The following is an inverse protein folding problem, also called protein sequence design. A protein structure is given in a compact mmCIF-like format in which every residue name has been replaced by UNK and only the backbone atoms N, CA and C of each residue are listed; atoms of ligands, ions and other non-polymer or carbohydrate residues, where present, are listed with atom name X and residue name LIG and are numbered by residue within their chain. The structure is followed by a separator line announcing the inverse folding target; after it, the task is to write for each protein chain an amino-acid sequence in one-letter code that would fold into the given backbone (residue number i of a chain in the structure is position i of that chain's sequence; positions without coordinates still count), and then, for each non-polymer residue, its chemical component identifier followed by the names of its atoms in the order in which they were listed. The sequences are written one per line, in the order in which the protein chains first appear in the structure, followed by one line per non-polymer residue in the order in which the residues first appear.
data_IF_835721750571
#
_entry.id   IF_835721750571
#
_cell.length_a   1.000
_cell.length_b   1.000
_cell.length_c   1.000
_cell.angle_alpha   90.00
_cell.angle_beta   90.00
_cell.angle_gamma   90.00
#
_symmetry.space_group_name_H-M   'P 1'
#
loop_
_entity.id
_entity.type
_entity.pdbx_description
1 polymer ?
#
# COMPACT_ATOMS: atom_id res chain seq x y z
N UNK A 1 -8.81 40.42 -4.75
CA UNK A 1 -8.18 38.76 -4.67
C UNK A 1 -9.84 37.95 -4.83
N UNK A 2 -10.32 37.87 -5.86
CA UNK A 2 -11.13 36.90 -5.39
C UNK A 2 -10.95 35.63 -5.65
N UNK A 3 -11.83 34.70 -4.15
CA UNK A 3 -10.84 33.14 -3.95
C UNK A 3 -12.48 32.39 -4.99
N UNK A 4 -11.53 32.46 -5.67
CA UNK A 4 -12.55 31.17 -6.90
C UNK A 4 -13.04 30.41 -6.07
N UNK A 5 -13.96 30.22 -5.39
CA UNK A 5 -14.45 28.77 -4.86
C UNK A 5 -15.40 27.88 -6.12
N UNK A 6 -14.65 27.95 -7.18
CA UNK A 6 -14.91 26.79 -8.13
C UNK A 6 -15.55 25.64 -7.23
N UNK A 7 -16.87 25.16 -7.63
CA UNK A 7 -17.59 24.10 -7.00
C UNK A 7 -16.67 22.93 -7.62
N UNK A 8 -16.12 21.81 -6.38
CA UNK A 8 -15.44 19.99 -7.05
C UNK A 8 -16.34 20.01 -8.30
N UNK A 9 -15.18 19.69 -9.23
CA UNK A 9 -15.50 18.90 -10.13
C UNK A 9 -16.46 18.02 -10.15
N UNK A 10 -17.53 17.34 -11.15
CA UNK A 10 -18.89 15.84 -10.69
C UNK A 10 -17.89 14.99 -10.46
N UNK A 11 -18.03 13.99 -9.30
CA UNK A 11 -17.17 13.04 -9.28
C UNK A 11 -15.86 13.17 -8.51
N UNK A 12 -15.45 14.19 -8.01
CA UNK A 12 -14.65 14.82 -7.10
C UNK A 12 -14.44 14.22 -5.71
N UNK A 13 -15.95 13.95 -4.88
CA UNK A 13 -16.00 13.50 -3.99
C UNK A 13 -15.74 11.85 -3.78
N UNK A 14 -16.12 11.43 -4.75
CA UNK A 14 -15.94 9.63 -5.32
C UNK A 14 -15.17 9.55 -5.53
N UNK A 15 -13.62 10.33 -6.14
CA UNK A 15 -12.42 10.15 -6.49
C UNK A 15 -11.95 10.27 -4.91
N UNK A 16 -12.20 11.41 -4.23
CA UNK A 16 -11.44 11.59 -3.11
C UNK A 16 -11.77 10.12 -2.26
N UNK A 17 -13.33 9.79 -2.14
CA UNK A 17 -13.31 8.42 -1.24
C UNK A 17 -12.89 7.31 -1.47
N UNK A 18 -12.36 7.07 -2.94
CA UNK A 18 -11.98 5.98 -3.54
C UNK A 18 -10.33 5.70 -3.33
N UNK A 19 -9.39 7.07 -3.40
CA UNK A 19 -8.24 7.39 -2.82
C UNK A 19 -7.57 7.10 -2.04
N UNK A 20 -8.70 7.81 -0.94
CA UNK A 20 -8.85 7.83 0.73
C UNK A 20 -8.70 6.47 0.98
N UNK A 21 -9.66 5.12 0.25
CA UNK A 21 -9.87 4.26 0.78
C UNK A 21 -8.29 3.17 -0.16
N UNK A 22 -7.96 3.61 -1.35
CA UNK A 22 -6.91 2.65 -1.62
C UNK A 22 -5.44 3.23 -1.08
N UNK A 23 -5.45 4.14 -0.43
CA UNK A 23 -4.47 5.05 0.50
C UNK A 23 -4.60 3.94 1.59
N UNK A 24 -6.01 3.50 2.48
CA UNK A 24 -5.70 3.51 4.02
C UNK A 24 -5.69 1.78 3.70
N UNK A 25 -6.08 1.01 2.46
CA UNK A 25 -5.98 -0.46 2.20
C UNK A 25 -4.44 -0.81 2.21
N UNK A 26 -3.66 0.77 1.60
CA UNK A 26 -1.80 0.61 1.17
C UNK A 26 -1.34 0.14 2.20
N UNK A 27 -1.78 1.36 3.67
CA UNK A 27 -1.14 1.06 4.53
C UNK A 27 -1.44 0.19 5.77
N UNK A 28 -2.78 -0.74 5.58
CA UNK A 28 -3.22 -1.61 6.20
C UNK A 28 -2.08 -2.81 5.44
N UNK A 29 -1.81 -3.08 4.38
CA UNK A 29 -0.66 -4.52 4.02
C UNK A 29 0.64 -4.44 3.98
N UNK A 30 1.03 -3.04 4.97
CA UNK A 30 2.25 -2.33 4.86
C UNK A 30 2.55 -3.38 5.85
N UNK A 31 1.31 -2.78 6.89
CA UNK A 31 1.69 -3.00 8.60
C UNK A 31 1.45 -4.17 8.72
N UNK A 32 0.33 -4.83 8.39
CA UNK A 32 -0.16 -6.32 8.67
C UNK A 32 1.37 -7.36 8.30
N UNK A 33 2.07 -6.98 7.41
CA UNK A 33 2.99 -8.02 7.09
C UNK A 33 4.12 -8.57 8.87
N UNK A 34 4.41 -6.78 9.48
CA UNK A 34 4.54 -6.52 10.79
C UNK A 34 4.00 -6.86 11.69
N UNK A 35 3.03 -7.33 11.50
CA UNK A 35 1.81 -8.12 12.77
C UNK A 35 1.79 -9.46 13.17
N UNK A 36 2.18 -10.09 11.61
CA UNK A 36 2.15 -11.86 11.42
C UNK A 36 3.79 -11.64 11.46
N UNK A 37 4.46 -10.96 11.49
CA UNK A 37 6.44 -11.72 11.04
C UNK A 37 6.53 -12.60 12.04
N UNK A 38 6.58 -12.85 13.64
CA UNK A 38 6.39 -13.47 14.45
C UNK A 38 6.12 -15.12 14.43
N UNK A 39 5.20 -15.15 13.55
CA UNK A 39 4.23 -16.60 12.67
C UNK A 39 4.89 -16.83 11.69
N UNK A 40 5.12 -16.07 10.62
CA UNK A 40 5.62 -16.21 9.47
C UNK A 40 7.36 -16.89 9.34
N UNK A 41 7.87 -16.32 10.59
CA UNK A 41 9.23 -16.55 11.16
C UNK A 41 9.23 -18.01 11.63
N UNK A 42 8.43 -18.21 12.49
CA UNK A 42 7.98 -19.96 12.97
C UNK A 42 7.95 -20.94 12.10
N UNK A 43 6.79 -20.77 10.90
CA UNK A 43 6.40 -21.09 9.67
C UNK A 43 7.52 -21.53 9.06
N UNK A 44 8.64 -20.93 8.67
CA UNK A 44 9.70 -21.16 7.70
C UNK A 44 11.43 -21.20 8.52
N UNK A 45 11.53 -20.90 9.75
CA UNK A 45 12.68 -21.04 10.30
C UNK A 45 12.90 -21.36 11.62
N UNK A 46 13.79 -22.74 11.88
CA UNK A 46 13.53 -22.82 13.12
C UNK A 46 13.84 -21.96 13.98
N UNK A 47 13.40 -21.99 15.73
CA UNK A 47 13.10 -21.51 16.74
C UNK A 47 14.67 -20.86 17.21
N UNK A 48 15.57 -21.95 16.81
CA UNK A 48 17.57 -21.95 17.39
C UNK A 48 18.05 -20.89 16.05
N UNK A 49 17.65 -20.88 15.07
CA UNK A 49 18.33 -20.47 14.22
C UNK A 49 18.29 -18.64 13.99
N UNK A 50 19.72 -18.66 13.88
CA UNK A 50 20.03 -17.14 14.66
C UNK A 50 20.42 -16.01 13.53
N UNK A 51 19.74 -16.56 12.10
CA UNK A 51 19.72 -15.49 10.94
C UNK A 51 18.23 -15.47 10.72
N UNK A 52 17.20 -16.14 11.48
CA UNK A 52 15.92 -16.66 11.14
C UNK A 52 15.07 -14.84 11.30
N UNK A 53 15.73 -14.06 12.05
CA UNK A 53 15.00 -12.75 12.66
C UNK A 53 15.58 -11.51 11.18
N UNK A 54 16.82 -11.88 11.07
CA UNK A 54 17.52 -11.34 10.07
C UNK A 54 17.08 -11.69 8.40
N UNK A 55 16.64 -13.16 8.09
CA UNK A 55 16.05 -13.11 7.16
C UNK A 55 14.40 -12.59 6.79
N UNK A 56 13.74 -13.13 8.29
CA UNK A 56 12.76 -12.76 8.02
C UNK A 56 11.94 -10.92 8.13
N UNK A 57 13.35 -10.19 8.15
CA UNK A 57 13.30 -8.98 8.07
C UNK A 57 13.93 -8.36 7.17
N UNK A 58 14.26 -9.23 5.85
CA UNK A 58 14.44 -8.80 4.38
C UNK A 58 13.13 -8.71 3.82
N UNK A 59 11.90 -8.92 4.32
CA UNK A 59 10.60 -9.17 3.56
C UNK A 59 10.08 -7.42 3.02
N UNK A 60 10.65 -6.23 4.03
CA UNK A 60 10.10 -5.78 4.45
C UNK A 60 11.01 -4.09 3.44
N UNK A 61 12.50 -4.35 3.33
CA UNK A 61 13.24 -3.81 2.77
C UNK A 61 13.37 -4.14 1.12
N UNK A 62 12.71 -5.87 1.11
CA UNK A 62 12.67 -6.07 -0.60
C UNK A 62 11.33 -5.34 -1.33
N UNK A 63 9.86 -4.96 -0.21
CA UNK A 63 9.36 -3.95 -0.60
C UNK A 63 9.48 -2.45 -0.93
N UNK A 64 10.45 -2.13 -0.08
CA UNK A 64 10.72 -0.63 0.11
C UNK A 64 11.52 -0.83 -1.00
N UNK A 65 12.53 -1.26 -1.48
CA UNK A 65 13.61 -0.79 -2.22
C UNK A 65 12.83 -1.24 -3.40
N UNK A 66 12.02 -2.03 -4.06
CA UNK A 66 11.28 -2.47 -4.92
C UNK A 66 10.08 -1.20 -5.61
N UNK A 67 9.88 -0.50 -4.39
CA UNK A 67 8.70 0.56 -4.30
C UNK A 67 9.66 1.58 -4.49
N UNK A 68 10.65 2.03 -3.71
CA UNK A 68 11.44 3.12 -4.32
C UNK A 68 11.91 3.18 -5.72
N UNK A 69 12.10 1.77 -6.36
CA UNK A 69 12.57 1.80 -8.09
C UNK A 69 11.77 2.45 -8.64
N UNK A 70 10.15 1.43 -8.63
CA UNK A 70 9.39 1.69 -9.22
C UNK A 70 8.77 3.23 -9.41
N UNK A 71 8.86 3.88 -8.30
CA UNK A 71 8.16 4.91 -8.24
C UNK A 71 8.36 6.41 -9.06
N UNK A 72 9.61 6.19 -9.40
CA UNK A 72 9.74 7.22 -10.60
C UNK A 72 9.45 7.30 -12.02
N UNK A 73 9.62 5.35 -11.95
CA UNK A 73 9.41 4.94 -13.24
C UNK A 73 7.70 5.43 -13.64
N UNK A 74 6.81 4.43 -12.25
CA UNK A 74 5.38 4.91 -12.67
C UNK A 74 5.01 6.01 -12.19
N UNK A 75 5.37 6.84 -11.76
CA UNK A 75 5.68 8.23 -11.67
C UNK A 75 5.49 8.99 -13.31
N UNK A 76 6.60 8.45 -13.77
CA UNK A 76 6.76 9.42 -14.83
C UNK A 76 5.84 8.77 -16.61
N UNK A 77 5.87 7.11 -16.12
CA UNK A 77 4.40 6.86 -16.60
C UNK A 77 3.09 7.67 -16.98
N UNK A 78 3.05 7.84 -15.34
CA UNK A 78 1.42 8.35 -14.92
C UNK A 78 1.45 10.09 -15.25
N UNK A 79 2.34 10.61 -15.98
CA UNK A 79 2.34 12.04 -16.45
C UNK A 79 1.97 12.12 -17.85
N UNK A 80 2.58 10.64 -18.62
CA UNK A 80 2.29 10.48 -20.06
C UNK A 80 1.26 9.65 -20.70
N UNK A 81 0.40 9.34 -19.50
CA UNK A 81 -0.42 7.94 -19.75
C UNK A 81 -1.76 8.86 -18.53
N UNK A 82 -2.92 8.22 -18.86
CA UNK A 82 -4.05 8.02 -17.77
C UNK A 82 -3.31 8.03 -16.46
N UNK A 83 -3.38 8.88 -15.65
CA UNK A 83 -3.26 8.71 -14.09
C UNK A 83 -3.80 7.76 -13.48
N UNK A 84 -5.44 7.65 -13.68
CA UNK A 84 -6.22 6.52 -13.01
C UNK A 84 -5.88 4.79 -13.89
N UNK A 85 -5.70 5.08 -15.13
CA UNK A 85 -5.05 3.69 -15.63
C UNK A 85 -3.63 3.22 -14.78
N UNK A 86 -2.62 4.18 -15.20
CA UNK A 86 -1.89 3.30 -13.85
C UNK A 86 -2.13 3.05 -12.11
N UNK A 87 -2.55 3.87 -11.93
CA UNK A 87 -3.33 3.97 -10.32
C UNK A 87 -4.43 1.97 -10.77
N UNK A 88 -5.15 1.89 -11.41
CA UNK A 88 -5.70 0.76 -11.96
C UNK A 88 -4.86 -0.16 -11.74
N UNK A 89 -4.02 -0.69 -12.69
CA UNK A 89 -2.54 -1.56 -13.35
C UNK A 89 -2.04 -1.78 -11.82
N UNK A 90 -1.52 -0.25 -10.82
CA UNK A 90 -0.86 -1.04 -9.95
C UNK A 90 -1.67 -1.41 -8.64
N UNK A 91 -2.75 -1.21 -8.75
CA UNK A 91 -3.69 -1.41 -7.77
C UNK A 91 -3.72 -3.12 -7.70
N UNK A 92 -4.40 -3.48 -9.06
CA UNK A 92 -4.54 -4.43 -9.41
C UNK A 92 -3.16 -5.65 -9.24
N UNK A 93 -1.96 -5.18 -9.79
CA UNK A 93 -0.97 -5.97 -9.48
C UNK A 93 -0.74 -5.82 -8.04
N UNK A 94 -0.40 -5.12 -7.63
CA UNK A 94 -0.33 -5.31 -5.52
C UNK A 94 -1.70 -5.75 -4.98
N UNK A 95 -2.75 -6.21 -5.49
CA UNK A 95 -3.67 -6.36 -4.69
C UNK A 95 -3.50 -8.62 -4.86
N UNK A 96 -3.69 -8.68 -6.41
CA UNK A 96 -3.00 -10.31 -6.85
C UNK A 96 -1.66 -10.46 -5.65
N UNK A 97 -0.32 -9.89 -5.62
CA UNK A 97 0.88 -10.46 -5.21
C UNK A 97 0.46 -10.15 -3.34
N UNK A 98 -0.66 -9.18 -2.91
CA UNK A 98 -0.85 -9.89 -1.89
C UNK A 98 -1.55 -11.32 -1.27
N UNK A 99 -2.30 -11.18 -1.95
CA UNK A 99 -3.32 -12.77 -2.18
C UNK A 99 -2.47 -13.75 -2.34
N UNK A 100 -1.26 -13.54 -3.40
CA UNK A 100 -0.19 -14.96 -3.49
C UNK A 100 0.46 -15.21 -2.46
N UNK A 101 0.64 -13.68 -1.26
CA UNK A 101 1.68 -13.93 -0.39
C UNK A 101 0.74 -15.00 0.84
N UNK A 102 -0.77 -15.40 0.69
CA UNK A 102 -1.36 -15.99 1.68
C UNK A 102 -0.73 -17.15 1.10
N UNK A 103 -1.07 -17.24 -0.15
CA UNK A 103 -0.36 -18.77 -0.61
C UNK A 103 1.18 -19.10 -0.71
N UNK A 104 1.57 -18.49 0.26
CA UNK A 104 3.25 -18.69 0.16
C UNK A 104 3.84 -20.23 0.50
N UNK A 105 4.07 -20.75 0.16
CA UNK A 105 4.72 -22.46 0.38
C UNK A 105 6.23 -22.14 0.85
N UNK A 106 6.89 -20.99 0.61
CA UNK A 106 8.38 -21.06 1.00
C UNK A 106 8.50 -19.47 1.35
N UNK A 107 9.48 -19.42 1.98
CA UNK A 107 10.34 -17.95 2.35
C UNK A 107 10.32 -17.01 1.25
N UNK A 108 11.12 -17.84 -0.03
CA UNK A 108 11.46 -16.90 -1.18
C UNK A 108 10.39 -16.52 -2.05
N UNK A 109 8.99 -17.59 -1.90
CA UNK A 109 7.71 -17.14 -2.87
C UNK A 109 7.38 -16.21 -1.90
N UNK A 110 7.40 -15.63 -0.90
CA UNK A 110 6.64 -14.74 0.01
C UNK A 110 7.64 -13.75 -0.58
N UNK A 111 8.87 -13.59 -0.28
CA UNK A 111 9.87 -12.69 -0.55
C UNK A 111 9.66 -12.11 -2.20
N UNK A 112 9.45 -13.23 -3.17
CA UNK A 112 9.21 -12.48 -4.49
C UNK A 112 7.77 -11.95 -4.27
N UNK A 113 6.94 -12.38 -3.69
CA UNK A 113 5.28 -11.56 -3.84
C UNK A 113 5.58 -10.00 -3.34
N UNK A 114 6.90 -9.92 -2.17
CA UNK A 114 6.99 -8.63 -1.31
C UNK A 114 7.35 -7.68 -2.50
N UNK A 115 8.39 -8.12 -3.34
CA UNK A 115 8.71 -7.31 -4.46
C UNK A 115 7.50 -6.61 -5.53
N UNK A 116 6.90 -7.57 -5.85
CA UNK A 116 5.66 -7.61 -6.70
C UNK A 116 4.83 -6.31 -6.05
N UNK A 117 4.17 -6.42 -5.00
CA UNK A 117 3.80 -5.72 -4.08
C UNK A 117 4.10 -4.25 -4.11
N UNK A 118 5.78 -4.23 -4.02
CA UNK A 118 6.61 -2.95 -3.63
C UNK A 118 6.39 -2.31 -5.31
N UNK A 119 6.39 -3.21 -6.55
CA UNK A 119 6.33 -2.51 -8.03
C UNK A 119 5.12 -2.06 -7.83
N UNK A 120 3.89 -2.86 -7.91
CA UNK A 120 2.29 -2.15 -7.54
C UNK A 120 2.03 -1.16 -6.98
N UNK A 121 2.57 -0.67 -5.51
CA UNK A 121 2.25 0.38 -4.72
C UNK A 121 3.12 1.55 -5.33
N UNK A 122 4.62 1.37 -5.40
CA UNK A 122 5.00 2.62 -6.41
C UNK A 122 4.09 3.85 -6.98
N UNK A 123 3.45 3.28 -7.92
CA UNK A 123 2.41 3.94 -9.28
C UNK A 123 1.46 4.62 -8.28
N UNK A 124 1.31 4.14 -6.82
CA UNK A 124 0.16 4.86 -6.53
C UNK A 124 0.49 6.02 -5.77
N UNK A 125 1.39 6.12 -5.10
CA UNK A 125 2.06 7.24 -4.25
C UNK A 125 2.34 8.88 -4.76
N UNK A 126 2.59 9.02 -6.23
CA UNK A 126 2.63 10.23 -6.76
C UNK A 126 1.73 10.27 -8.22
N UNK A 127 0.72 9.31 -7.96
CA UNK A 127 -0.46 9.46 -9.12
C UNK A 127 -1.65 10.10 -8.11
N UNK A 128 -1.68 9.77 -6.94
CA UNK A 128 -2.90 10.14 -6.41
C UNK A 128 -3.11 11.57 -5.85
N UNK A 129 -2.25 11.99 -4.90
CA UNK A 129 -2.15 13.63 -5.23
C UNK A 129 -2.40 14.15 -5.94
N UNK A 130 -1.95 13.69 -7.46
CA UNK A 130 -2.24 14.77 -8.23
C UNK A 130 -3.10 14.72 -8.95
N UNK A 131 -4.04 13.30 -8.75
CA UNK A 131 -5.18 13.16 -9.05
C UNK A 131 -6.44 14.26 -8.26
N UNK A 132 -6.03 14.06 -7.26
CA UNK A 132 -6.82 14.94 -6.42
C UNK A 132 -6.43 16.53 -6.41
N UNK A 133 -5.73 17.20 -6.87
CA UNK A 133 -4.78 18.25 -7.19
C UNK A 133 -5.58 18.94 -8.35
N UNK A 134 -6.28 17.64 -9.29
CA UNK A 134 -6.96 18.56 -10.54
C UNK A 134 -8.51 18.23 -10.03
N UNK A 135 -9.52 17.66 -9.57
CA UNK A 135 -10.69 17.41 -8.67
C UNK A 135 -10.66 19.09 -8.00
N UNK A 136 -9.99 19.28 -7.47
CA UNK A 136 -9.80 20.70 -6.29
C UNK A 136 -9.70 21.74 -6.20
N UNK A 137 -10.28 22.93 -6.04
CA UNK A 137 -9.75 24.22 -6.45
C UNK A 137 -8.48 24.13 -5.06
N UNK A 138 -7.48 25.29 -5.27
CA UNK A 138 -6.06 25.71 -4.68
C UNK A 138 -6.58 26.05 -3.23
N UNK A 139 -7.40 26.80 -2.92
CA UNK A 139 -7.85 26.81 -1.11
C UNK A 139 -8.32 25.55 -0.60
N UNK A 140 -9.33 24.62 -0.83
CA UNK A 140 -9.65 23.26 -0.70
C UNK A 140 -8.50 22.57 -0.34
N UNK A 141 -7.58 22.36 -1.28
CA UNK A 141 -6.11 21.07 -1.48
C UNK A 141 -5.72 20.70 -0.44
N UNK A 142 -5.37 21.57 0.41
CA UNK A 142 -4.74 21.49 1.82
C UNK A 142 -5.85 20.39 3.41
N UNK A 143 -7.33 20.89 2.85
CA UNK A 143 -8.38 20.35 3.44
C UNK A 143 -7.98 18.58 3.01
N UNK A 144 -7.85 18.57 1.89
CA UNK A 144 -8.12 17.59 0.85
C UNK A 144 -6.88 16.28 1.32
N UNK A 145 -5.73 16.78 1.11
CA UNK A 145 -4.49 16.20 1.41
C UNK A 145 -4.50 15.67 2.50
N UNK A 146 -5.03 16.82 3.61
CA UNK A 146 -4.98 16.42 5.13
C UNK A 146 -5.70 14.95 5.58
N UNK A 147 -7.12 15.13 5.04
CA UNK A 147 -7.87 14.04 4.52
C UNK A 147 -7.47 12.36 4.19
N UNK A 148 -6.58 12.52 3.08
CA UNK A 148 -5.72 11.82 2.47
C UNK A 148 -4.36 11.11 3.13
N UNK A 149 -3.85 12.12 3.63
CA UNK A 149 -2.94 11.58 4.57
C UNK A 149 -3.42 11.36 5.55
N UNK A 150 -4.70 11.54 6.18
CA UNK A 150 -5.04 10.86 7.32
C UNK A 150 -5.40 9.30 7.47
N UNK A 151 -5.38 8.74 6.20
CA UNK A 151 -5.37 7.64 6.13
C UNK A 151 -4.00 6.72 6.62
N UNK A 152 -3.14 7.70 6.39
CA UNK A 152 -1.91 6.63 7.16
C UNK A 152 -2.09 6.23 8.09
N UNK A 153 -1.67 7.28 9.30
CA UNK A 153 -1.76 6.46 10.68
C UNK A 153 -2.82 5.57 11.08
N UNK A 154 -4.26 5.59 10.57
CA UNK A 154 -5.44 4.81 10.67
C UNK A 154 -5.16 3.86 9.96
N UNK A 155 -4.54 3.38 8.82
CA UNK A 155 -4.12 2.22 8.00
C UNK A 155 -2.99 1.18 9.04
N UNK A 156 -1.76 2.30 9.43
CA UNK A 156 -0.88 1.88 9.82
C UNK A 156 -1.78 0.97 11.49
N UNK A 157 -2.24 1.46 12.21
CA UNK A 157 -3.04 1.32 13.18
C UNK A 157 -4.15 0.12 12.81
N UNK A 158 -4.80 -0.36 12.05
CA UNK A 158 -5.37 -0.84 11.44
C UNK A 158 -5.06 -2.23 10.87
N UNK A 159 -3.78 -2.03 9.91
CA UNK A 159 -2.80 -3.01 9.85
C UNK A 159 -2.51 -4.04 11.10
N UNK A 160 -1.62 -3.37 11.53
CA UNK A 160 -1.52 -4.17 13.05
C UNK A 160 -2.47 -4.45 14.26
N UNK A 161 -3.63 -3.86 14.16
CA UNK A 161 -4.86 -4.53 15.12
C UNK A 161 -5.48 -5.97 14.01
N UNK A 162 -6.16 -5.65 12.91
CA UNK A 162 -6.51 -6.29 11.96
C UNK A 162 -5.37 -7.75 12.06
N UNK A 163 -4.00 -7.26 11.09
CA UNK A 163 -3.82 -8.31 10.93
C UNK A 163 -3.30 -9.35 12.29
N UNK A 164 -2.59 -8.93 13.46
CA UNK A 164 -2.78 -9.81 14.81
C UNK A 164 -4.08 -10.41 15.21
N UNK A 165 -5.49 -9.85 15.36
CA UNK A 165 -6.64 -10.24 15.55
C UNK A 165 -6.63 -11.65 14.14
N UNK A 166 -6.93 -11.23 12.79
CA UNK A 166 -6.78 -12.95 12.13
C UNK A 166 -5.64 -13.13 12.06
N UNK A 167 -4.76 -13.42 12.36
CA UNK A 167 -3.18 -14.06 12.57
C UNK A 167 -3.77 -14.93 13.79
N UNK A 168 -4.12 -14.48 15.00
CA UNK A 168 -4.58 -15.06 16.09
C UNK A 168 -6.09 -15.84 15.96
N UNK A 169 -6.74 -16.23 15.08
CA UNK A 169 -8.31 -17.18 14.98
C UNK A 169 -8.17 -17.56 13.59
N UNK A 170 -7.28 -17.36 12.77
CA UNK A 170 -7.51 -18.16 11.26
C UNK A 170 -5.63 -18.39 11.03
N UNK A 171 -4.92 -17.61 11.21
CA UNK A 171 -3.52 -18.27 10.90
C UNK A 171 -3.17 -16.91 9.86
N UNK A 172 -1.28 -16.37 9.82
CA UNK A 172 -1.09 -15.62 9.24
C UNK A 172 -1.53 -15.37 7.96
N UNK A 173 -1.25 -16.40 6.87
CA UNK A 173 -1.88 -16.95 5.98
C UNK A 173 -3.06 -15.65 5.27
N UNK A 174 -4.18 -15.80 6.25
CA UNK A 174 -5.29 -15.17 5.78
C UNK A 174 -5.31 -13.68 6.51
N UNK A 175 -3.94 -13.29 6.76
CA UNK A 175 -3.79 -11.42 7.12
C UNK A 175 -3.97 -11.25 5.86
N UNK A 176 -3.34 -11.80 4.29
CA UNK A 176 -3.16 -11.04 3.29
C UNK A 176 -3.88 -11.00 2.09
#
# INVERSE_FOLDING_TARGET
MTTNNSPARSGARLALGLLVAINLFNYIDRFVLAAVEPNIRAAFFALDDPNAMARTGLLAPAFLVTYMLAAPVLGFLADRFSRWVIVGICVILWSFATAASGFAATFMALLFTRIFVGIGEGGYGPAAPTILADYFALGMRGRIMAIFCGAIPVGSALGYVLGGLINHQLGWRWAF
#
